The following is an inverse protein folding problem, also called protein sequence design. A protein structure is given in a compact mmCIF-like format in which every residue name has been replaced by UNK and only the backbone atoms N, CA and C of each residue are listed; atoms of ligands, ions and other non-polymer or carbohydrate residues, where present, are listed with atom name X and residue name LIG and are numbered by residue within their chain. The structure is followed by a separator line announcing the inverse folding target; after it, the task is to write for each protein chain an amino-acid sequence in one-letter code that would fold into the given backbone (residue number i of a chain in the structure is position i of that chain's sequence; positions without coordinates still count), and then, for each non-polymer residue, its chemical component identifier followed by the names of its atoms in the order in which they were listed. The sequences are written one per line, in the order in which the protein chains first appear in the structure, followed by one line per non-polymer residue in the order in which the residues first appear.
data_IF_493827139282
#
_entry.id   IF_493827139282
#
_cell.length_a   1.000
_cell.length_b   1.000
_cell.length_c   1.000
_cell.angle_alpha   90.00
_cell.angle_beta   90.00
_cell.angle_gamma   90.00
#
_symmetry.space_group_name_H-M   'P 1'
#
loop_
_entity.id
_entity.type
_entity.pdbx_description
1 polymer ?
#
# COMPACT_ATOMS: atom_id res chain seq x y z
N UNK A 1 -4.27 -5.19 33.59
CA UNK A 1 -3.46 -5.44 32.35
C UNK A 1 -4.41 -4.59 30.73
N UNK A 2 -3.86 -3.78 31.16
CA UNK A 2 -4.63 -2.95 30.19
C UNK A 2 -3.49 -3.30 28.48
N UNK A 3 -4.30 -3.99 27.99
CA UNK A 3 -3.96 -4.60 26.27
C UNK A 3 -3.91 -2.98 25.88
N UNK A 4 -2.45 -2.98 25.47
CA UNK A 4 -2.03 -1.56 24.10
C UNK A 4 -3.12 -2.20 23.09
N UNK A 5 -3.72 -0.74 22.36
CA UNK A 5 -4.03 -0.75 21.48
C UNK A 5 -3.20 -1.45 19.99
N UNK A 6 -3.88 -2.20 19.36
CA UNK A 6 -3.14 -2.89 18.66
C UNK A 6 -2.21 -2.10 17.37
N UNK A 7 -1.39 -1.82 18.10
CA UNK A 7 0.28 -0.59 16.65
C UNK A 7 0.04 -1.00 15.86
N UNK A 8 -0.49 -0.37 14.90
CA UNK A 8 -0.49 -0.24 13.62
C UNK A 8 1.19 0.11 13.03
N UNK A 9 1.68 -0.74 13.32
CA UNK A 9 2.98 -0.60 13.26
C UNK A 9 3.20 -1.06 11.35
N UNK A 10 4.10 -0.47 11.18
CA UNK A 10 4.71 -1.18 9.44
C UNK A 10 5.47 -1.89 10.12
N UNK A 11 5.89 -2.71 9.63
CA UNK A 11 6.91 -3.90 9.67
C UNK A 11 8.07 -3.06 9.75
N UNK A 12 9.24 -3.06 10.76
CA UNK A 12 10.34 -2.44 10.72
C UNK A 12 10.92 -3.11 8.95
N UNK A 13 10.52 -4.46 8.78
CA UNK A 13 11.40 -4.97 7.42
C UNK A 13 10.84 -4.57 6.07
N UNK A 14 9.91 -3.68 6.36
CA UNK A 14 8.99 -3.24 5.14
C UNK A 14 9.76 -2.35 4.29
N UNK A 15 9.95 -2.53 2.93
CA UNK A 15 10.47 -2.15 2.14
C UNK A 15 9.79 -0.79 1.71
N UNK A 16 11.11 0.17 2.44
CA UNK A 16 10.79 1.99 2.04
C UNK A 16 10.36 1.88 0.56
N UNK A 17 9.27 2.27 0.56
CA UNK A 17 9.02 3.00 -0.79
C UNK A 17 9.47 4.60 -0.54
N UNK A 18 9.94 4.86 -1.91
CA UNK A 18 10.06 6.36 -2.18
C UNK A 18 8.28 7.18 -2.06
N UNK A 19 8.40 8.38 -2.03
CA UNK A 19 7.38 9.04 -2.74
C UNK A 19 6.90 8.40 -4.29
N UNK A 20 8.08 8.54 -5.13
CA UNK A 20 7.94 8.19 -6.58
C UNK A 20 7.83 6.69 -6.75
N UNK A 21 7.90 6.15 -5.91
CA UNK A 21 7.73 4.44 -5.98
C UNK A 21 6.35 4.29 -5.60
N UNK A 22 5.91 5.66 -4.92
CA UNK A 22 3.92 5.16 -4.65
C UNK A 22 3.53 5.80 -5.77
N UNK A 23 3.81 6.86 -6.28
CA UNK A 23 3.26 7.44 -7.70
C UNK A 23 3.11 6.12 -8.93
N UNK A 24 4.46 5.63 -8.87
CA UNK A 24 4.87 4.51 -10.37
C UNK A 24 3.44 3.17 -9.74
N UNK A 25 3.45 3.04 -8.48
CA UNK A 25 2.56 1.80 -8.28
C UNK A 25 1.04 2.34 -8.29
N UNK A 26 0.60 3.59 -8.34
CA UNK A 26 -0.57 4.53 -8.50
C UNK A 26 -1.43 4.48 -9.80
N UNK A 27 -0.16 4.23 -10.52
CA UNK A 27 -0.78 4.37 -12.17
C UNK A 27 -1.66 3.26 -12.24
N UNK A 28 -0.97 2.06 -12.13
CA UNK A 28 -1.56 0.86 -12.27
C UNK A 28 -3.60 0.55 -11.58
N UNK A 29 -3.53 1.68 -10.51
CA UNK A 29 -4.77 1.58 -9.43
C UNK A 29 -6.29 1.00 -10.29
N UNK A 30 -6.55 1.95 -11.57
CA UNK A 30 -7.72 1.61 -12.18
C UNK A 30 -7.44 0.69 -13.44
N UNK A 31 -6.45 0.15 -13.29
CA UNK A 31 -6.30 -1.27 -14.66
C UNK A 31 -7.51 -2.20 -14.21
N UNK A 32 -7.86 -2.96 -15.23
CA UNK A 32 -8.11 -4.24 -14.72
C UNK A 32 -7.39 -5.20 -14.72
N UNK A 33 -5.99 -5.40 -15.78
CA UNK A 33 -5.59 -6.10 -15.18
C UNK A 33 -4.12 -5.57 -14.70
N UNK A 34 -3.71 -5.91 -13.38
CA UNK A 34 -2.72 -4.81 -13.03
C UNK A 34 -1.36 -5.68 -12.94
N UNK A 35 0.40 -5.56 -13.38
CA UNK A 35 1.00 -6.42 -13.39
C UNK A 35 1.91 -6.52 -12.05
N UNK A 36 1.04 -7.42 -11.12
CA UNK A 36 1.49 -7.65 -10.03
C UNK A 36 2.71 -8.43 -9.46
N UNK A 37 3.38 -9.34 -10.67
CA UNK A 37 4.57 -9.85 -10.06
C UNK A 37 5.61 -9.16 -10.79
N UNK A 38 5.48 -8.24 -12.04
CA UNK A 38 6.04 -6.85 -12.09
C UNK A 38 6.82 -6.18 -10.79
N UNK A 39 5.46 -5.72 -10.55
CA UNK A 39 5.28 -4.64 -9.30
C UNK A 39 6.16 -4.98 -7.96
N UNK A 40 6.24 -6.60 -7.71
CA UNK A 40 6.26 -7.09 -6.81
C UNK A 40 7.94 -7.47 -6.24
N UNK A 41 8.24 -7.79 -7.47
CA UNK A 41 9.91 -7.78 -7.90
C UNK A 41 10.70 -6.55 -8.42
N UNK A 42 9.83 -5.40 -8.99
CA UNK A 42 10.69 -4.27 -8.53
C UNK A 42 10.70 -3.43 -7.58
N UNK A 43 9.91 -3.47 -6.53
CA UNK A 43 9.61 -2.64 -5.65
C UNK A 43 9.82 -3.56 -4.13
N UNK A 44 10.07 -5.46 -4.71
CA UNK A 44 10.13 -5.87 -3.51
C UNK A 44 9.11 -5.87 -2.31
N UNK A 45 7.89 -6.19 -3.14
CA UNK A 45 7.18 -5.88 -1.77
C UNK A 45 5.96 -6.98 -2.09
N UNK A 46 5.21 -7.27 -0.86
CA UNK A 46 4.06 -8.44 -1.45
C UNK A 46 2.99 -7.79 -1.81
N UNK A 47 1.98 -8.54 -2.92
CA UNK A 47 0.86 -8.50 -3.49
C UNK A 47 0.08 -7.47 -2.48
N UNK A 48 -0.40 -7.98 -1.29
CA UNK A 48 -1.21 -7.18 -0.09
C UNK A 48 -0.75 -5.68 0.03
N UNK A 49 0.65 -5.43 0.26
CA UNK A 49 0.88 -4.20 0.41
C UNK A 49 0.57 -3.39 -1.02
N UNK A 50 0.92 -3.97 -2.31
CA UNK A 50 -0.13 -3.08 -3.36
C UNK A 50 -1.22 -2.79 -3.04
N UNK A 51 -2.34 -3.71 -2.68
CA UNK A 51 -3.60 -3.55 -2.10
C UNK A 51 -3.93 -2.44 -1.55
N UNK A 52 -3.32 -2.48 -0.33
CA UNK A 52 -3.68 -1.33 0.52
C UNK A 52 -2.73 -0.33 0.58
N UNK A 53 -2.29 -0.13 -0.56
CA UNK A 53 -1.15 1.27 -1.37
C UNK A 53 -2.88 1.93 -2.11
N UNK A 54 -3.19 1.17 -3.32
CA UNK A 54 -4.52 1.41 -3.69
C UNK A 54 -5.45 1.59 -3.13
N UNK A 55 -5.87 0.99 -2.18
CA UNK A 55 -6.86 1.53 -0.92
C UNK A 55 -7.00 2.62 -0.40
N UNK A 56 -5.71 3.04 -0.14
CA UNK A 56 -5.31 4.11 1.26
C UNK A 56 -5.96 5.52 0.96
N UNK A 57 -6.82 6.13 -0.85
CA UNK A 57 -7.00 7.00 -0.55
C UNK A 57 -9.25 7.33 -0.14
N UNK A 58 -9.72 6.14 0.37
CA UNK A 58 -10.77 5.46 0.70
C UNK A 58 -11.36 5.98 1.89
N UNK A 59 -10.44 6.69 2.53
CA UNK A 59 -10.68 7.38 4.11
C UNK A 59 -10.78 8.78 4.05
N UNK A 60 -11.49 9.58 2.84
CA UNK A 60 -12.08 10.23 3.16
C UNK A 60 -13.47 10.65 3.20
N UNK A 61 -14.03 11.12 4.18
CA UNK A 61 -15.41 10.85 4.31
C UNK A 61 -15.78 11.85 3.24
N UNK A 62 -16.34 11.82 2.06
CA UNK A 62 -17.39 12.30 1.42
C UNK A 62 -18.57 12.63 2.58
N UNK A 63 -19.13 13.54 2.54
CA UNK A 63 -20.10 14.12 3.60
C UNK A 63 -19.77 14.79 5.13
N UNK A 64 -19.25 16.12 5.64
CA UNK A 64 -20.45 17.11 5.89
C UNK A 64 -20.56 18.34 6.06
#
# INVERSE_FOLDING_TARGET
MINPPPRKYMRSDATKLSSADYEDIMQYRDMKFKPLDQLRKKFHVSTSRLYQIWRRQKDVPEVS
#
